data_IF_462371407510
#
_entry.id   IF_462371407510
#
_cell.length_a   1.000
_cell.length_b   1.000
_cell.length_c   1.000
_cell.angle_alpha   90.00
_cell.angle_beta   90.00
_cell.angle_gamma   90.00
#
_symmetry.space_group_name_H-M   'P 1'
#
loop_
_entity.id
_entity.type
_entity.pdbx_description
1 polymer ?
#
# COMPACT_ATOMS: atom_id res chain seq x y z
N UNK A 1 -28.49 9.10 28.71
CA UNK A 1 -29.32 8.16 27.68
C UNK A 1 -27.91 8.52 26.71
N UNK A 2 -27.64 6.80 25.53
CA UNK A 2 -26.98 7.32 24.87
C UNK A 2 -27.69 6.69 23.65
N UNK A 3 -26.95 7.40 22.53
CA UNK A 3 -27.89 7.01 21.20
C UNK A 3 -26.82 6.48 20.40
N UNK A 4 -27.40 5.92 18.95
CA UNK A 4 -26.27 5.77 17.81
C UNK A 4 -25.63 6.64 17.49
N UNK A 5 -24.91 6.69 16.67
CA UNK A 5 -24.26 7.99 16.00
C UNK A 5 -23.95 6.98 14.56
N UNK A 6 -23.74 7.67 13.50
CA UNK A 6 -22.84 7.55 12.23
C UNK A 6 -20.84 8.05 12.55
N UNK A 7 -20.27 7.11 12.28
CA UNK A 7 -18.72 7.25 12.39
C UNK A 7 -17.77 6.72 11.88
N UNK A 8 -18.62 5.34 11.36
CA UNK A 8 -17.28 4.44 10.40
C UNK A 8 -16.91 5.13 9.27
N UNK A 9 -17.40 5.32 8.29
CA UNK A 9 -16.61 6.44 7.01
C UNK A 9 -15.92 7.25 7.67
N UNK A 10 -16.28 7.84 8.32
CA UNK A 10 -15.28 8.92 9.29
C UNK A 10 -13.46 8.10 9.29
N UNK A 11 -14.65 7.33 10.14
CA UNK A 11 -12.93 6.24 10.80
C UNK A 11 -12.54 5.52 10.02
N UNK A 12 -12.59 4.93 8.46
CA UNK A 12 -12.08 4.54 7.63
C UNK A 12 -11.14 5.31 6.80
N UNK A 13 -11.76 6.54 6.55
CA UNK A 13 -11.12 7.29 5.84
C UNK A 13 -10.34 7.79 6.56
N UNK A 14 -9.71 8.09 7.80
CA UNK A 14 -8.77 8.52 8.91
C UNK A 14 -7.87 7.49 8.91
N UNK A 15 -8.32 6.10 8.64
CA UNK A 15 -7.36 4.98 8.57
C UNK A 15 -6.69 5.09 7.55
N UNK A 16 -7.24 4.93 6.21
CA UNK A 16 -6.34 5.07 4.81
C UNK A 16 -5.93 6.19 5.14
N UNK A 17 -5.58 7.46 5.57
CA UNK A 17 -5.09 8.32 5.66
C UNK A 17 -3.33 7.96 6.51
N UNK A 18 -3.63 7.29 7.78
CA UNK A 18 -3.03 7.07 8.57
C UNK A 18 -2.24 5.75 8.19
N UNK A 19 -2.70 4.95 7.21
CA UNK A 19 -1.92 4.31 6.09
C UNK A 19 -0.91 4.61 5.31
N UNK A 20 -1.61 5.42 4.64
CA UNK A 20 -0.56 6.22 3.72
C UNK A 20 0.21 6.85 4.35
N UNK A 21 0.25 7.30 5.52
CA UNK A 21 1.87 7.85 5.84
C UNK A 21 2.46 7.21 6.72
N UNK A 22 2.14 6.19 7.24
CA UNK A 22 2.98 4.95 7.46
C UNK A 22 3.68 3.84 6.42
N UNK A 23 2.95 4.08 5.40
CA UNK A 23 3.60 3.39 4.03
C UNK A 23 4.49 3.88 3.37
N UNK A 24 4.78 5.74 3.17
CA UNK A 24 5.22 6.74 3.10
C UNK A 24 6.53 6.69 4.42
N UNK A 25 6.56 6.22 5.37
CA UNK A 25 7.91 5.95 6.49
C UNK A 25 8.32 7.59 6.10
N UNK A 26 9.53 7.84 6.66
CA UNK A 26 10.49 8.97 6.85
C UNK A 26 10.79 9.63 5.40
N UNK A 27 10.32 11.20 5.47
CA UNK A 27 10.16 11.86 3.87
C UNK A 27 12.21 12.19 3.71
N UNK A 28 12.62 11.90 4.33
CA UNK A 28 14.32 11.99 4.32
C UNK A 28 14.86 11.06 3.77
N UNK A 29 13.98 9.29 3.70
CA UNK A 29 14.74 8.60 2.62
C UNK A 29 13.84 8.95 1.36
N UNK A 30 14.61 9.07 0.41
CA UNK A 30 14.12 8.50 -0.99
C UNK A 30 13.45 7.55 -1.27
N UNK A 31 12.05 7.80 -2.09
CA UNK A 31 11.32 7.45 -2.90
C UNK A 31 11.59 6.43 -3.07
N UNK A 32 10.97 4.94 -3.14
CA UNK A 32 10.81 3.43 -4.02
C UNK A 32 10.83 3.64 -5.38
N UNK A 33 11.19 4.15 -6.63
CA UNK A 33 10.67 4.20 -8.10
C UNK A 33 10.12 2.27 -8.71
N UNK A 34 9.14 2.05 -8.88
CA UNK A 34 8.57 1.13 -9.56
C UNK A 34 9.72 0.52 -10.41
N UNK A 35 10.30 1.07 -11.30
CA UNK A 35 12.00 0.91 -11.62
C UNK A 35 12.52 0.00 -10.76
N UNK A 36 13.23 0.67 -9.44
CA UNK A 36 13.91 0.23 -8.61
C UNK A 36 13.51 -1.48 -8.07
N UNK A 37 11.55 -1.51 -7.68
CA UNK A 37 11.02 -2.47 -6.86
C UNK A 37 11.44 -4.01 -8.23
N UNK A 38 10.71 -3.42 -9.61
CA UNK A 38 10.62 -4.12 -10.34
C UNK A 38 12.37 -5.42 -10.98
N UNK A 39 13.42 -4.09 -10.95
CA UNK A 39 14.91 -4.41 -11.37
C UNK A 39 15.42 -5.15 -10.25
N UNK A 40 15.53 -4.90 -8.68
CA UNK A 40 16.05 -5.04 -7.70
C UNK A 40 15.49 -6.18 -7.03
N UNK A 41 13.97 -6.27 -6.37
CA UNK A 41 13.50 -7.13 -5.48
C UNK A 41 12.68 -8.21 -7.15
N UNK A 42 13.53 -8.72 -7.85
CA UNK A 42 12.82 -9.50 -8.42
C UNK A 42 11.67 -10.85 -8.27
N UNK A 43 12.40 -11.63 -6.91
CA UNK A 43 11.67 -12.24 -6.34
C UNK A 43 10.28 -12.27 -5.59
N UNK A 44 10.55 -11.12 -4.62
CA UNK A 44 9.05 -10.48 -4.41
C UNK A 44 8.47 -10.28 -5.60
N UNK A 45 8.56 -9.61 -6.74
CA UNK A 45 7.37 -9.52 -7.87
C UNK A 45 6.96 -10.73 -8.22
N UNK A 46 8.06 -11.82 -8.72
CA UNK A 46 7.80 -13.04 -9.25
C UNK A 46 6.45 -13.53 -8.63
N UNK A 47 6.51 -13.73 -7.40
CA UNK A 47 5.74 -14.17 -5.75
C UNK A 47 4.51 -13.43 -6.31
N UNK A 48 4.26 -12.12 -5.98
CA UNK A 48 3.29 -11.21 -6.16
C UNK A 48 2.30 -11.83 -7.03
N UNK A 49 3.14 -11.70 -9.08
CA UNK A 49 2.58 -12.09 -9.92
C UNK A 49 1.90 -13.49 -9.92
N UNK A 50 2.28 -14.83 -9.27
CA UNK A 50 2.18 -16.16 -9.21
C UNK A 50 1.22 -15.97 -8.41
N UNK A 51 0.84 -15.46 -7.54
CA UNK A 51 -0.16 -15.38 -6.23
C UNK A 51 -1.40 -14.79 -6.57
N UNK A 52 -1.04 -13.71 -7.63
CA UNK A 52 -2.17 -12.36 -8.18
C UNK A 52 -2.72 -13.19 -10.05
N UNK A 53 -2.31 -14.37 -10.41
CA UNK A 53 -2.45 -15.12 -11.56
C UNK A 53 -2.72 -13.36 -12.34
N UNK A 54 -1.74 -12.96 -12.95
CA UNK A 54 -1.48 -12.07 -13.89
C UNK A 54 0.23 -12.05 -13.83
N UNK A 55 0.63 -12.02 -15.20
CA UNK A 55 1.98 -11.47 -15.49
C UNK A 55 2.20 -10.02 -15.99
N UNK A 56 2.24 -9.22 -14.98
CA UNK A 56 2.88 -7.89 -15.09
C UNK A 56 3.77 -7.22 -14.32
N UNK A 57 5.11 -7.68 -14.40
CA UNK A 57 5.78 -7.20 -13.43
C UNK A 57 5.59 -5.91 -12.90
N UNK A 58 5.32 -5.05 -13.99
CA UNK A 58 4.55 -3.01 -13.67
C UNK A 58 4.10 -2.98 -12.91
N UNK A 59 2.87 -3.90 -12.60
CA UNK A 59 1.54 -3.80 -12.22
C UNK A 59 1.81 -4.58 -9.92
N UNK A 60 2.79 -6.03 -10.22
CA UNK A 60 3.02 -6.25 -9.42
C UNK A 60 3.94 -6.12 -8.49
#
# INVERSE_FOLDING_TARGET
>A
MYVAVKGGEKAIEAAHGWLAEERRGDPRVAELSVAQIRGQMSLAVGRVMAEGSLYDPDLA
#
